data_IF_228251101227
#
_entry.id   IF_228251101227
#
_cell.length_a   1.000
_cell.length_b   1.000
_cell.length_c   1.000
_cell.angle_alpha   90.00
_cell.angle_beta   90.00
_cell.angle_gamma   90.00
#
_symmetry.space_group_name_H-M   'P 1'
#
loop_
_entity.id
_entity.type
_entity.pdbx_description
1 polymer ?
#
# COMPACT_ATOMS: atom_id res chain seq x y z
N UNK A 1 -8.14 -9.79 -17.44
CA UNK A 1 -7.45 -10.43 -18.73
C UNK A 1 -7.93 -12.19 -18.23
N UNK A 2 -8.39 -13.04 -18.81
CA UNK A 2 -8.34 -14.10 -18.74
C UNK A 2 -7.93 -14.87 -19.43
N UNK A 3 -7.16 -15.96 -19.15
CA UNK A 3 -6.08 -17.16 -20.09
C UNK A 3 -7.24 -18.40 -19.78
N UNK A 4 -7.89 -19.20 -20.88
CA UNK A 4 -8.07 -20.54 -21.00
C UNK A 4 -7.43 -21.43 -21.40
N UNK A 5 -6.94 -22.49 -21.35
CA UNK A 5 -6.68 -23.88 -21.58
C UNK A 5 -7.64 -24.77 -21.78
N UNK A 6 -7.67 -26.03 -22.49
CA UNK A 6 -8.30 -26.70 -22.58
C UNK A 6 -8.01 -28.06 -21.14
N UNK A 7 -9.15 -28.49 -21.36
CA UNK A 7 -8.79 -29.37 -19.92
C UNK A 7 -7.75 -30.66 -20.15
N UNK A 8 -7.31 -31.14 -21.31
CA UNK A 8 -6.51 -31.55 -21.18
C UNK A 8 -5.34 -31.15 -20.63
N UNK A 9 -4.63 -29.64 -20.94
CA UNK A 9 -3.46 -29.67 -20.90
C UNK A 9 -3.19 -29.28 -19.19
N UNK A 10 -4.86 -28.94 -18.33
CA UNK A 10 -4.37 -29.19 -17.24
C UNK A 10 -3.76 -30.31 -16.50
N UNK A 11 -4.41 -31.37 -17.23
CA UNK A 11 -3.95 -32.61 -16.60
C UNK A 11 -2.61 -33.05 -17.01
N UNK A 12 -2.28 -32.69 -18.12
CA UNK A 12 -0.99 -33.22 -18.99
C UNK A 12 0.60 -32.61 -18.09
N UNK A 13 0.24 -30.64 -18.31
CA UNK A 13 1.11 -29.93 -17.75
C UNK A 13 0.74 -29.50 -16.21
N UNK A 14 0.88 -29.53 -15.27
CA UNK A 14 0.30 -29.61 -14.11
C UNK A 14 0.98 -27.64 -13.15
N UNK A 15 2.53 -28.46 -13.55
CA UNK A 15 2.94 -27.14 -13.32
C UNK A 15 2.71 -25.77 -13.96
N UNK A 16 2.79 -26.19 -15.43
CA UNK A 16 2.33 -24.84 -16.11
C UNK A 16 0.89 -23.89 -15.62
N UNK A 17 -0.07 -24.72 -15.29
CA UNK A 17 -1.51 -24.69 -15.13
C UNK A 17 -1.42 -23.74 -13.65
N UNK A 18 -0.65 -24.15 -12.82
CA UNK A 18 -0.34 -24.06 -11.19
C UNK A 18 0.57 -22.45 -11.63
N UNK A 19 1.76 -22.21 -12.60
CA UNK A 19 1.84 -21.01 -12.59
C UNK A 19 1.45 -19.66 -12.60
N UNK A 20 0.39 -20.57 -14.03
CA UNK A 20 -0.60 -19.30 -14.80
C UNK A 20 -1.48 -18.74 -13.51
N UNK A 21 -2.07 -19.64 -12.39
CA UNK A 21 -2.95 -19.61 -11.30
C UNK A 21 -2.10 -18.36 -10.29
N UNK A 22 -0.90 -18.74 -9.99
CA UNK A 22 0.06 -18.27 -9.36
C UNK A 22 -0.12 -16.55 -9.57
N UNK A 23 0.86 -16.32 -11.00
CA UNK A 23 0.49 -15.45 -11.87
C UNK A 23 -0.18 -14.19 -12.04
N UNK A 24 -1.63 -14.94 -11.54
CA UNK A 24 -2.67 -14.17 -11.52
C UNK A 24 -2.74 -13.18 -10.62
N UNK A 25 -1.88 -13.14 -9.57
CA UNK A 25 -1.94 -12.55 -8.11
C UNK A 25 -0.23 -11.76 -8.30
N UNK A 26 0.55 -11.81 -9.47
CA UNK A 26 1.72 -11.17 -9.77
C UNK A 26 2.02 -10.15 -10.74
N UNK A 27 2.69 -9.20 -10.78
CA UNK A 27 3.07 -8.26 -11.39
C UNK A 27 3.53 -8.46 -12.86
N UNK A 28 2.31 -8.50 -14.12
CA UNK A 28 2.84 -8.80 -15.60
C UNK A 28 2.13 -7.75 -16.57
N UNK A 29 2.82 -7.94 -17.65
CA UNK A 29 2.21 -6.93 -18.09
C UNK A 29 2.32 -7.51 -19.71
N UNK A 30 2.60 -6.81 -20.91
CA UNK A 30 1.42 -6.64 -22.29
C UNK A 30 2.77 -7.78 -22.89
N UNK A 31 3.91 -7.44 -21.99
CA UNK A 31 4.98 -8.26 -22.90
C UNK A 31 5.18 -9.59 -22.08
N UNK A 32 4.71 -10.02 -21.04
CA UNK A 32 4.44 -11.34 -20.61
C UNK A 32 3.34 -12.17 -21.32
N UNK A 33 1.99 -11.82 -22.14
CA UNK A 33 1.54 -11.94 -23.07
C UNK A 33 2.23 -12.77 -24.05
N UNK A 34 2.90 -11.74 -24.75
CA UNK A 34 3.49 -11.61 -25.91
C UNK A 34 4.26 -12.44 -25.95
N UNK A 35 5.43 -13.13 -24.78
CA UNK A 35 6.29 -14.25 -24.43
C UNK A 35 5.42 -15.20 -24.27
N UNK A 36 4.23 -15.16 -23.74
CA UNK A 36 3.38 -16.43 -23.00
C UNK A 36 3.59 -16.92 -24.91
N UNK A 37 2.87 -16.22 -26.30
CA UNK A 37 2.24 -16.74 -27.07
C UNK A 37 3.38 -17.34 -27.97
N UNK A 38 4.29 -16.22 -28.10
CA UNK A 38 5.28 -16.85 -28.78
C UNK A 38 6.08 -18.56 -28.35
N UNK A 39 6.28 -18.62 -26.89
CA UNK A 39 6.33 -20.04 -26.15
C UNK A 39 5.53 -20.86 -26.72
N UNK A 40 4.04 -20.75 -26.49
CA UNK A 40 3.27 -21.87 -27.13
C UNK A 40 3.34 -22.41 -28.59
N UNK A 41 3.80 -21.09 -29.45
CA UNK A 41 4.59 -21.82 -30.92
C UNK A 41 5.50 -22.91 -30.52
N UNK A 42 6.46 -22.55 -29.61
CA UNK A 42 7.46 -23.67 -29.78
C UNK A 42 7.16 -24.64 -28.73
N UNK A 43 5.97 -24.44 -28.21
CA UNK A 43 6.04 -25.82 -27.05
C UNK A 43 5.84 -27.43 -27.65
N UNK A 44 6.89 -27.74 -27.12
CA UNK A 44 7.45 -29.19 -27.37
C UNK A 44 7.83 -29.97 -26.30
N UNK A 45 6.83 -29.93 -25.35
CA UNK A 45 6.87 -30.62 -24.14
C UNK A 45 8.00 -30.37 -23.22
N UNK A 46 8.65 -30.23 -23.16
CA UNK A 46 10.44 -30.67 -22.69
C UNK A 46 10.89 -29.17 -21.93
N UNK A 47 11.50 -28.99 -21.17
CA UNK A 47 12.44 -27.74 -20.52
C UNK A 47 12.11 -26.80 -20.87
N UNK A 48 11.53 -25.63 -20.05
CA UNK A 48 11.53 -24.60 -19.92
C UNK A 48 13.00 -23.46 -20.00
N UNK A 49 12.81 -23.21 -21.63
CA UNK A 49 13.63 -22.09 -21.96
C UNK A 49 12.98 -20.95 -21.78
N UNK A 50 13.26 -20.07 -20.77
CA UNK A 50 12.62 -18.56 -21.07
C UNK A 50 13.36 -17.72 -22.28
N UNK A 51 12.68 -17.79 -22.97
CA UNK A 51 12.80 -17.04 -24.52
C UNK A 51 13.06 -15.72 -24.68
N UNK A 52 12.90 -15.06 -23.77
CA UNK A 52 12.64 -13.57 -23.85
C UNK A 52 13.68 -12.79 -23.04
N UNK A 53 13.82 -11.23 -23.34
CA UNK A 53 14.60 -10.34 -22.93
C UNK A 53 14.20 -9.95 -21.05
N UNK A 54 14.87 -9.74 -20.32
CA UNK A 54 14.85 -10.44 -19.01
C UNK A 54 13.24 -9.68 -18.53
N UNK A 55 12.94 -9.06 -18.88
CA UNK A 55 11.46 -8.04 -18.88
C UNK A 55 10.07 -8.77 -19.13
N UNK A 56 10.59 -9.67 -19.94
CA UNK A 56 8.83 -10.87 -20.42
C UNK A 56 9.24 -11.84 -20.19
N UNK A 57 8.14 -12.36 -19.50
CA UNK A 57 8.39 -14.18 -18.80
C UNK A 57 7.22 -14.40 -19.04
N UNK A 58 7.11 -15.89 -19.75
CA UNK A 58 6.34 -16.54 -20.40
C UNK A 58 5.18 -16.90 -19.00
N UNK A 59 3.55 -16.56 -18.95
CA UNK A 59 2.88 -16.66 -17.74
C UNK A 59 2.74 -18.32 -17.55
N UNK A 60 3.55 -18.97 -18.16
CA UNK A 60 3.60 -20.51 -17.99
C UNK A 60 4.71 -20.95 -17.22
N UNK A 61 5.69 -19.62 -16.85
CA UNK A 61 6.40 -19.81 -16.14
C UNK A 61 6.25 -19.43 -14.85
N UNK A 62 7.12 -19.62 -13.71
CA UNK A 62 6.56 -19.10 -12.71
C UNK A 62 7.22 -17.22 -12.83
N UNK A 63 6.48 -16.24 -12.14
CA UNK A 63 6.59 -15.24 -12.39
C UNK A 63 7.05 -14.89 -10.69
N UNK A 64 8.20 -14.47 -10.29
CA UNK A 64 8.76 -14.16 -9.00
C UNK A 64 8.49 -12.94 -8.26
N UNK A 65 7.17 -13.33 -7.25
CA UNK A 65 6.63 -12.61 -6.06
C UNK A 65 7.51 -10.97 -5.96
N UNK A 66 8.60 -10.67 -6.15
CA UNK A 66 9.05 -9.55 -5.52
C UNK A 66 9.56 -8.78 -7.06
N UNK A 67 8.99 -9.45 -8.22
CA UNK A 67 8.99 -8.52 -9.53
C UNK A 67 8.93 -6.84 -9.50
N UNK A 68 9.61 -6.31 -10.00
CA UNK A 68 9.64 -4.71 -9.29
C UNK A 68 9.56 -4.37 -10.63
N UNK A 69 8.87 -2.88 -10.32
CA UNK A 69 8.60 -2.30 -11.81
C UNK A 69 9.92 -1.95 -13.26
N UNK A 70 10.85 -1.74 -12.54
CA UNK A 70 12.23 -2.38 -13.23
C UNK A 70 12.66 -3.46 -14.06
N UNK A 71 12.27 -4.71 -13.53
CA UNK A 71 12.37 -5.74 -13.84
C UNK A 71 11.31 -6.01 -15.17
N UNK A 72 10.20 -4.97 -14.60
CA UNK A 72 8.84 -5.53 -15.82
C UNK A 72 8.85 -4.65 -16.92
N UNK A 73 10.29 -3.49 -16.43
CA UNK A 73 10.69 -2.42 -17.73
C UNK A 73 9.81 -1.62 -17.82
N UNK A 74 8.77 -1.06 -16.60
CA UNK A 74 7.86 -0.10 -16.48
C UNK A 74 8.32 0.73 -16.06
N UNK A 75 8.52 2.30 -16.55
CA UNK A 75 9.14 3.89 -16.14
C UNK A 75 8.66 3.86 -14.52
N UNK A 76 9.44 4.46 -14.23
CA UNK A 76 9.19 5.11 -12.65
C UNK A 76 7.65 6.23 -12.93
N UNK A 77 7.47 6.96 -13.59
CA UNK A 77 6.09 7.82 -13.61
C UNK A 77 5.19 6.86 -14.13
N UNK A 78 4.84 5.67 -14.21
CA UNK A 78 3.95 4.70 -14.44
C UNK A 78 4.04 3.53 -13.53
N UNK A 79 5.14 3.66 -12.29
CA UNK A 79 5.26 2.65 -11.42
C UNK A 79 4.27 3.23 -10.03
N UNK A 80 3.17 2.64 -9.79
CA UNK A 80 2.32 3.27 -9.14
C UNK A 80 2.53 3.09 -7.15
N UNK A 81 3.15 2.33 -7.12
CA UNK A 81 3.78 1.64 -5.80
C UNK A 81 4.75 3.14 -5.05
N UNK A 82 4.16 3.83 -3.93
CA UNK A 82 4.62 4.27 -3.14
C UNK A 82 5.43 3.61 -2.14
N UNK A 83 6.84 3.95 -1.26
CA UNK A 83 7.84 3.41 -0.55
C UNK A 83 7.22 3.65 0.95
N UNK A 84 7.03 2.39 1.48
CA UNK A 84 7.02 2.90 3.19
C UNK A 84 8.33 2.62 4.20
N UNK A 85 8.89 4.04 4.34
CA UNK A 85 9.91 3.91 4.60
C UNK A 85 9.94 3.88 6.70
N UNK A 86 10.32 2.72 7.52
CA UNK A 86 9.59 2.87 8.88
C UNK A 86 11.23 4.28 9.26
N UNK A 87 10.08 5.24 10.31
CA UNK A 87 10.53 6.13 10.44
C UNK A 87 10.86 6.09 12.17
N UNK A 88 11.47 6.78 13.14
CA UNK A 88 11.91 6.87 14.87
C UNK A 88 10.39 6.64 15.32
N UNK A 89 10.25 6.48 16.09
CA UNK A 89 8.89 6.75 16.95
C UNK A 89 9.04 7.98 17.74
N UNK A 90 10.33 7.97 17.99
CA UNK A 90 11.12 9.23 19.07
C UNK A 90 11.26 10.82 18.02
N UNK A 91 11.00 10.84 16.71
CA UNK A 91 11.16 11.59 15.58
C UNK A 91 10.14 13.17 16.38
N UNK A 92 10.38 13.97 15.89
CA UNK A 92 9.47 15.27 16.01
C UNK A 92 8.41 15.43 15.43
N UNK A 93 8.81 15.01 14.30
CA UNK A 93 7.17 15.55 13.37
C UNK A 93 6.48 13.98 13.23
N UNK A 94 6.85 12.63 14.16
CA UNK A 94 6.06 11.38 14.06
C UNK A 94 5.18 11.95 15.42
N UNK A 95 5.81 12.07 16.43
CA UNK A 95 5.03 13.10 17.68
C UNK A 95 4.24 14.38 17.60
N UNK A 96 4.54 14.69 16.57
CA UNK A 96 3.61 15.88 16.16
C UNK A 96 2.47 15.65 15.13
N UNK A 97 2.34 14.38 14.15
CA UNK A 97 1.87 14.24 13.69
C UNK A 97 0.70 12.86 14.02
N UNK A 98 0.84 12.42 15.54
CA UNK A 98 0.50 11.66 16.24
C UNK A 98 -0.43 12.21 17.33
N UNK A 99 0.37 13.53 17.69
CA UNK A 99 -0.67 14.44 18.50
C UNK A 99 -1.96 14.90 17.81
N UNK A 100 -2.17 15.48 16.81
CA UNK A 100 -2.49 16.08 15.60
C UNK A 100 -4.15 14.34 15.46
N UNK A 101 -3.47 13.57 15.04
CA UNK A 101 -4.44 12.18 15.24
C UNK A 101 -5.47 11.98 16.41
N UNK A 102 -5.00 12.16 17.30
CA UNK A 102 -5.52 11.88 18.95
C UNK A 102 -6.59 13.10 18.97
N UNK A 103 -6.23 14.59 18.47
CA UNK A 103 -6.88 15.62 18.32
C UNK A 103 -7.90 15.60 17.68
N UNK A 104 -7.52 15.16 16.39
CA UNK A 104 -8.41 14.96 15.00
C UNK A 104 -9.73 13.67 15.44
N UNK A 105 -9.39 12.89 16.26
CA UNK A 105 -10.23 11.57 16.91
C UNK A 105 -11.51 12.35 17.81
N UNK A 106 -10.61 13.18 18.72
CA UNK A 106 -11.30 13.75 20.04
C UNK A 106 -12.49 15.01 19.73
N UNK A 107 -11.87 15.37 18.70
CA UNK A 107 -12.91 16.68 17.38
C UNK A 107 -13.91 15.75 17.30
N UNK A 108 -13.73 14.59 16.50
CA UNK A 108 -14.91 14.18 16.11
C UNK A 108 -15.75 13.55 17.54
N UNK A 109 -15.48 13.34 18.49
CA UNK A 109 -16.21 13.14 19.63
C UNK A 109 -16.64 14.30 19.84
N UNK A 110 -16.84 15.67 19.71
CA UNK A 110 -16.81 16.62 20.30
C UNK A 110 -18.29 17.16 20.80
N UNK A 111 -19.55 16.46 20.11
CA UNK A 111 -20.59 16.79 20.40
C UNK A 111 -21.24 15.51 20.72
N UNK A 112 -20.31 14.39 21.35
CA UNK A 112 -20.95 13.38 22.39
C UNK A 112 -20.02 13.27 23.57
N UNK A 113 -18.94 14.36 23.79
CA UNK A 113 -18.36 14.12 24.70
C UNK A 113 -18.63 14.26 26.63
N UNK A 114 -19.85 14.23 26.03
CA UNK A 114 -20.64 13.58 27.91
C UNK A 114 -20.55 12.34 27.71
N UNK A 115 -21.25 11.45 27.01
CA UNK A 115 -21.11 9.90 27.03
C UNK A 115 -19.70 9.46 26.64
N UNK A 116 -18.80 10.32 25.68
CA UNK A 116 -17.46 9.32 25.47
C UNK A 116 -16.38 9.79 26.60
N UNK A 117 -15.04 9.45 26.83
CA UNK A 117 -14.26 9.42 27.21
C UNK A 117 -13.16 10.12 26.27
N UNK A 118 -12.80 11.41 27.01
CA UNK A 118 -11.85 11.55 26.11
C UNK A 118 -10.50 10.84 25.57
N UNK A 119 -9.95 10.79 24.67
CA UNK A 119 -8.64 9.35 24.13
C UNK A 119 -7.54 10.47 24.56
N UNK A 120 -6.45 10.10 24.94
CA UNK A 120 -5.07 10.04 25.07
C UNK A 120 -4.16 9.08 24.22
N UNK A 121 -2.91 9.50 23.74
CA UNK A 121 -2.48 8.22 23.63
C UNK A 121 -1.57 7.63 24.42
N UNK A 122 -1.25 6.56 24.36
CA UNK A 122 -0.69 5.37 25.47
C UNK A 122 0.60 5.03 24.93
N UNK A 123 0.79 4.63 23.59
CA UNK A 123 1.71 4.31 22.22
C UNK A 123 1.81 4.98 21.06
N UNK A 124 2.58 4.61 20.33
CA UNK A 124 2.68 4.84 18.63
C UNK A 124 3.69 3.51 18.65
N UNK A 125 2.47 2.28 17.99
CA UNK A 125 2.47 0.92 17.70
C UNK A 125 3.56 1.36 16.02
N UNK A 126 3.56 1.88 15.36
CA UNK A 126 4.41 1.98 14.22
C UNK A 126 4.17 3.17 13.68
N UNK A 127 4.98 3.96 12.57
CA UNK A 127 5.29 5.05 12.08
C UNK A 127 6.35 4.80 10.27
N UNK A 128 5.49 4.98 9.78
CA UNK A 128 6.10 4.94 8.53
C UNK A 128 5.69 6.42 7.35
N UNK A 129 6.73 6.63 6.70
CA UNK A 129 6.72 8.00 5.99
C UNK A 129 6.60 7.17 4.88
N UNK A 130 5.60 7.57 4.16
CA UNK A 130 5.02 7.23 2.48
C UNK A 130 5.54 7.89 1.34
N UNK A 131 6.34 7.94 0.59
CA UNK A 131 7.06 8.60 -0.09
C UNK A 131 7.48 8.02 -1.68
N UNK A 132 7.45 8.57 -2.74
CA UNK A 132 7.64 8.12 -4.53
C UNK A 132 9.49 7.57 -4.07
N UNK A 133 9.41 6.83 -5.15
CA UNK A 133 11.11 5.93 -4.71
C UNK A 133 11.91 6.85 -5.49
N UNK A 134 12.98 6.94 -4.86
CA UNK A 134 14.14 7.70 -5.18
C UNK A 134 14.29 8.06 -6.98
N UNK A 135 13.59 6.72 -7.47
CA UNK A 135 13.89 7.61 -9.38
C UNK A 135 13.06 8.18 -9.93
N UNK A 136 11.94 8.23 -9.21
CA UNK A 136 10.70 9.21 -9.70
C UNK A 136 11.04 10.61 -9.13
N UNK A 137 11.33 10.69 -7.81
CA UNK A 137 11.87 11.88 -7.16
C UNK A 137 12.84 13.01 -8.35
N UNK A 138 13.50 11.86 -9.13
CA UNK A 138 14.53 12.40 -10.00
C UNK A 138 13.95 12.77 -11.59
N UNK A 139 13.00 12.07 -11.29
CA UNK A 139 12.64 11.76 -13.03
C UNK A 139 12.46 12.89 -13.52
N UNK A 140 12.80 13.45 -15.05
CA UNK A 140 12.71 14.65 -15.24
C UNK A 140 12.35 14.09 -17.07
N UNK A 141 12.59 13.07 -17.73
CA UNK A 141 12.05 13.10 -19.01
C UNK A 141 12.61 11.42 -19.66
N UNK A 142 11.64 11.10 -20.38
CA UNK A 142 11.27 9.69 -20.97
C UNK A 142 12.40 9.91 -22.19
N UNK A 143 13.31 8.93 -23.02
CA UNK A 143 13.36 9.06 -24.36
C UNK A 143 13.21 7.76 -25.02
N UNK A 144 12.57 7.37 -26.41
CA UNK A 144 12.17 6.11 -27.14
C UNK A 144 12.03 5.20 -25.83
N UNK A 145 10.42 5.21 -25.19
CA UNK A 145 9.51 4.33 -24.33
C UNK A 145 9.79 2.82 -24.65
N UNK A 146 9.53 2.66 -26.13
CA UNK A 146 9.51 1.29 -26.27
C UNK A 146 11.12 0.70 -27.11
N UNK A 147 11.29 1.36 -27.29
CA UNK A 147 12.78 0.78 -27.96
C UNK A 147 13.69 1.72 -28.02
N UNK A 148 15.24 1.26 -27.50
CA UNK A 148 16.38 1.90 -27.01
C UNK A 148 16.27 2.95 -26.00
N UNK A 149 15.16 2.73 -25.46
CA UNK A 149 14.47 3.49 -23.97
C UNK A 149 15.76 3.79 -23.66
N UNK A 150 15.84 5.03 -22.90
CA UNK A 150 16.83 6.20 -22.07
C UNK A 150 15.77 6.93 -20.72
N UNK A 151 16.14 6.79 -19.98
CA UNK A 151 15.61 7.64 -18.74
C UNK A 151 16.85 9.07 -18.73
N UNK A 152 15.67 9.98 -17.90
CA UNK A 152 16.99 11.18 -18.25
C UNK A 152 16.37 11.64 -16.68
N UNK A 153 17.58 11.41 -15.88
CA UNK A 153 17.22 12.45 -14.21
C UNK A 153 17.70 13.62 -14.06
N UNK A 154 16.86 14.49 -13.36
CA UNK A 154 17.26 15.81 -13.28
C UNK A 154 17.53 16.27 -11.69
N UNK A 155 17.31 17.00 -11.30
CA UNK A 155 17.08 17.17 -10.26
C UNK A 155 16.34 16.85 -8.85
N UNK A 156 16.10 16.38 -7.68
CA UNK A 156 15.49 15.67 -6.88
C UNK A 156 14.60 17.21 -6.58
N UNK A 157 13.38 16.23 -6.65
CA UNK A 157 11.92 17.48 -6.27
C UNK A 157 11.73 16.92 -4.78
N UNK A 158 11.56 17.94 -3.73
CA UNK A 158 10.92 17.09 -2.50
C UNK A 158 9.79 17.22 -2.36
N UNK A 159 9.07 15.73 -2.20
CA UNK A 159 7.67 15.06 -2.17
C UNK A 159 6.92 15.98 -0.83
N UNK A 160 5.58 15.63 -1.01
CA UNK A 160 4.88 16.01 0.36
C UNK A 160 4.94 14.95 0.95
N UNK A 161 5.42 15.08 2.38
CA UNK A 161 5.22 14.16 3.45
C UNK A 161 3.99 13.32 3.61
N UNK A 162 3.76 11.90 3.62
CA UNK A 162 2.44 11.19 4.08
C UNK A 162 3.07 10.75 5.59
N UNK A 163 2.33 10.62 6.50
CA UNK A 163 2.88 9.84 7.41
C UNK A 163 1.80 8.59 7.79
N UNK A 164 2.29 7.44 7.69
CA UNK A 164 1.00 6.02 8.01
C UNK A 164 1.85 5.96 9.34
N UNK A 165 0.84 6.26 10.77
CA UNK A 165 0.72 6.10 11.94
C UNK A 165 -0.65 5.28 12.74
N UNK A 166 0.67 4.10 13.14
CA UNK A 166 -0.98 3.30 14.41
C UNK A 166 -0.46 3.69 15.21
N UNK A 167 -1.52 3.97 16.16
CA UNK A 167 -1.10 4.59 17.74
C UNK A 167 -2.24 3.98 18.20
N UNK A 168 -1.92 3.54 19.96
CA UNK A 168 -2.54 2.93 21.09
C UNK A 168 -3.37 4.40 21.89
N UNK A 169 -4.32 3.84 22.05
CA UNK A 169 -5.15 5.13 22.97
C UNK A 169 -5.34 4.60 24.39
N UNK A 170 -5.43 5.51 25.34
CA UNK A 170 -6.37 5.18 27.05
C UNK A 170 -6.88 6.33 27.55
N UNK A 171 -8.35 5.86 27.14
CA UNK A 171 -8.70 4.25 28.02
C UNK A 171 -9.08 3.89 26.74
N UNK A 172 -9.08 2.51 27.18
CA UNK A 172 -9.79 1.60 26.11
C UNK A 172 -8.98 0.51 25.18
N UNK A 173 -8.14 1.06 25.45
CA UNK A 173 -6.31 0.44 24.77
C UNK A 173 -6.86 0.10 23.12
N UNK A 174 -7.60 1.44 22.57
CA UNK A 174 -7.02 1.34 21.23
C UNK A 174 -6.02 1.54 20.30
N UNK A 175 -6.76 0.45 19.17
CA UNK A 175 -5.59 0.41 17.98
C UNK A 175 -6.09 1.29 16.82
N UNK A 176 -5.39 2.63 16.70
CA UNK A 176 -6.13 3.37 15.30
C UNK A 176 -4.86 3.57 14.59
N UNK A 177 -4.97 3.68 13.11
CA UNK A 177 -4.36 3.51 11.65
C UNK A 177 -4.99 4.49 11.03
N UNK A 178 -4.11 5.94 10.60
CA UNK A 178 -4.69 6.81 10.28
C UNK A 178 -2.99 7.12 9.20
N UNK A 179 -3.36 8.00 8.05
CA UNK A 179 -2.10 8.18 6.82
C UNK A 179 -2.47 9.67 7.30
N UNK A 180 -1.42 10.61 7.41
CA UNK A 180 -1.42 11.83 7.84
C UNK A 180 -0.51 13.08 6.76
N UNK A 181 -0.65 13.73 6.37
CA UNK A 181 -0.22 14.68 5.65
C UNK A 181 0.29 15.36 5.82
N UNK A 182 2.20 16.01 5.94
CA UNK A 182 2.21 16.83 6.48
C UNK A 182 2.33 18.24 5.63
N UNK A 183 2.22 19.19 5.23
CA UNK A 183 2.55 20.32 4.67
C UNK A 183 3.69 21.47 5.63
N UNK A 184 5.17 21.33 4.86
CA UNK A 184 6.00 21.69 5.74
C UNK A 184 5.95 23.40 5.48
N UNK A 185 5.49 23.45 4.18
CA UNK A 185 4.93 25.11 3.88
C UNK A 185 4.40 25.87 4.73
N UNK A 186 3.31 25.38 5.11
CA UNK A 186 2.59 25.92 6.00
C UNK A 186 2.22 25.47 8.15
N UNK A 187 3.53 24.34 8.26
CA UNK A 187 3.24 23.69 8.83
C UNK A 187 1.64 23.16 9.74
N UNK A 188 0.98 22.36 8.36
CA UNK A 188 -0.69 21.85 8.59
C UNK A 188 -0.65 20.77 8.46
N UNK A 189 -0.97 20.18 9.44
CA UNK A 189 -1.26 18.47 8.94
C UNK A 189 -2.77 17.93 8.73
N UNK A 190 -2.94 17.39 7.75
CA UNK A 190 -4.30 16.97 7.65
C UNK A 190 -4.83 15.34 7.61
N UNK A 191 -5.48 14.44 7.93
CA UNK A 191 -5.75 13.37 7.93
C UNK A 191 -6.54 13.16 6.85
N UNK A 192 -5.86 11.95 5.87
CA UNK A 192 -5.74 11.52 4.45
C UNK A 192 -6.53 10.25 4.36
N UNK A 193 -7.84 10.68 3.89
CA UNK A 193 -8.85 9.63 4.05
C UNK A 193 -9.82 9.35 5.57
N UNK A 194 -9.98 7.86 6.01
CA UNK A 194 -10.49 7.47 7.52
C UNK A 194 -9.52 7.19 8.18
N UNK A 195 -10.12 7.63 9.06
CA UNK A 195 -8.83 6.76 10.94
C UNK A 195 -9.75 5.09 10.93
N UNK A 196 -8.78 4.34 10.71
CA UNK A 196 -9.30 2.77 10.97
C UNK A 196 -9.12 2.71 12.44
N UNK A 197 -10.27 2.03 12.62
CA UNK A 197 -9.89 1.15 14.51
C UNK A 197 -9.67 -0.22 14.06
N UNK A 198 -7.89 -0.48 14.63
CA UNK A 198 -7.39 -1.84 13.38
C UNK A 198 -7.83 -3.29 14.92
N UNK A 199 -8.35 -2.43 16.13
CA UNK A 199 -8.68 -3.66 17.30
C UNK A 199 -10.50 -3.77 17.53
N UNK A 200 -10.80 -5.08 18.26
CA UNK A 200 -12.15 -5.21 18.36
C UNK A 200 -12.15 -4.19 19.83
N UNK A 201 -13.44 -3.31 19.51
CA UNK A 201 -13.82 -2.16 20.48
C UNK A 201 -15.06 -3.09 21.20
N UNK A 202 -15.98 -3.85 20.74
CA UNK A 202 -16.66 -5.05 21.85
C UNK A 202 -17.84 -3.73 22.48
N UNK A 203 -17.91 -3.94 23.56
CA UNK A 203 -18.91 -3.58 23.98
C UNK A 203 -18.05 -1.81 25.09
N UNK A 204 -17.16 -1.57 24.81
CA UNK A 204 -16.29 -0.10 24.74
C UNK A 204 -17.30 0.87 24.45
N UNK A 205 -18.24 0.56 23.51
CA UNK A 205 -18.83 1.70 23.06
C UNK A 205 -20.37 1.57 22.71
N UNK A 206 -20.74 0.85 23.92
CA UNK A 206 -22.45 0.72 24.04
C UNK A 206 -23.65 1.80 24.79
N UNK A 207 -22.79 3.00 24.85
CA UNK A 207 -23.87 4.66 24.76
C UNK A 207 -23.54 5.42 23.82
N UNK A 208 -23.57 4.39 22.60
CA UNK A 208 -23.33 5.38 21.28
C UNK A 208 -23.75 4.22 20.33
N UNK A 209 -24.73 4.59 19.73
CA UNK A 209 -25.80 3.85 18.63
C UNK A 209 -25.32 4.13 17.16
N UNK A 210 -24.63 5.69 16.78
CA UNK A 210 -23.80 6.44 15.83
C UNK A 210 -22.51 5.67 15.21
N UNK A 211 -22.74 4.54 13.83
CA UNK A 211 -21.70 4.40 13.70
C UNK A 211 -20.56 4.80 13.32
N UNK A 212 -20.78 6.12 12.77
CA UNK A 212 -18.87 6.51 12.56
C UNK A 212 -18.36 6.68 13.74
N UNK A 213 -18.89 7.28 14.99
CA UNK A 213 -18.92 7.60 16.22
C UNK A 213 -18.04 6.15 16.89
N UNK A 214 -18.83 5.19 16.63
CA UNK A 214 -18.95 3.93 17.72
C UNK A 214 -17.52 3.57 17.40
N UNK A 215 -16.99 3.88 16.77
CA UNK A 215 -15.25 2.88 16.52
C UNK A 215 -14.62 3.93 17.57
N UNK A 216 -14.83 5.11 17.47
CA UNK A 216 -14.06 6.10 18.38
C UNK A 216 -14.22 5.92 19.94
N UNK A 217 -15.50 6.10 20.32
CA UNK A 217 -15.49 6.41 21.83
C UNK A 217 -15.54 5.08 22.62
N UNK A 218 -15.11 5.56 24.08
CA UNK A 218 -14.87 4.59 25.13
C UNK A 218 -15.81 5.22 26.09
N UNK A 219 -17.10 4.74 26.45
CA UNK A 219 -18.24 5.12 27.72
C UNK A 219 -17.72 5.38 28.76
N UNK A 220 -17.88 6.38 29.29
CA UNK A 220 -17.60 6.79 30.49
C UNK A 220 -18.50 5.58 31.81
N UNK A 221 -17.81 6.24 32.83
CA UNK A 221 -18.69 4.82 33.90
C UNK A 221 -19.68 5.88 34.40
N UNK A 222 -19.69 7.14 34.39
CA UNK A 222 -20.71 7.47 34.83
C UNK A 222 -21.50 7.77 34.00
N UNK A 223 -22.67 7.04 33.61
CA UNK A 223 -23.48 7.51 32.29
C UNK A 223 -24.93 8.10 33.14
N UNK A 224 -25.56 8.94 32.70
CA UNK A 224 -26.67 9.44 33.36
C UNK A 224 -27.66 8.66 33.44
#
# INVERSE_FOLDING_TARGET
MFIVFPSWFHRKYPLLSQNLKLNAQRLTTPFDIYNTLKYILRFNGDNLKNYGPRRSISLLSEVHFDRTCKNAGILPHWCTCSEFVSVSKSNTSVKQAASFLINSINSRLASVHNICEALSIDDIDSAFVITPSETLLRFDESKHDVINKKIVLGDRVDPVLDYQLSIRTRPGNGTFEATIRHNEEYDEYHVMGDISRTNIYGNQSHCINISLLKKYCFCKRNLP
#
